data_IF_524283621540
#
_entry.id   IF_524283621540
#
_cell.length_a   1.000
_cell.length_b   1.000
_cell.length_c   1.000
_cell.angle_alpha   90.00
_cell.angle_beta   90.00
_cell.angle_gamma   90.00
#
_symmetry.space_group_name_H-M   'P 1'
#
loop_
_entity.id
_entity.type
_entity.pdbx_description
1 polymer ?
#
# COMPACT_ATOMS: atom_id res chain seq x y z
N UNK A 1 18.18 13.91 -0.78
CA UNK A 1 18.61 12.40 -0.71
C UNK A 1 17.00 11.91 -1.16
N UNK A 2 16.86 11.49 -2.39
CA UNK A 2 15.58 10.69 -2.85
C UNK A 2 15.30 9.08 -1.42
N UNK A 3 14.04 9.69 -1.40
CA UNK A 3 13.90 8.60 -0.42
C UNK A 3 13.33 7.02 -1.17
N UNK A 4 13.88 6.08 -0.91
CA UNK A 4 13.54 4.62 -1.59
C UNK A 4 12.40 3.76 -0.75
N UNK A 5 11.96 3.13 -1.17
CA UNK A 5 11.23 2.26 -0.88
C UNK A 5 11.92 1.17 0.22
N UNK A 6 13.09 0.92 -0.08
CA UNK A 6 13.88 0.07 1.09
C UNK A 6 14.08 0.98 2.05
N UNK A 7 14.62 2.52 2.27
CA UNK A 7 14.24 2.81 3.60
C UNK A 7 12.85 2.90 4.53
N UNK A 8 11.67 3.28 3.36
CA UNK A 8 10.47 3.05 4.44
C UNK A 8 10.33 2.18 4.68
N UNK A 9 10.70 0.91 4.70
CA UNK A 9 10.32 -0.62 5.24
C UNK A 9 11.23 -0.58 6.16
N UNK A 10 12.56 0.36 6.36
CA UNK A 10 13.65 0.25 7.21
C UNK A 10 12.68 0.08 8.64
N UNK A 11 13.01 -0.72 10.03
CA UNK A 11 13.01 -0.87 11.07
C UNK A 11 13.94 -1.17 11.80
N UNK A 12 14.90 -0.51 12.92
CA UNK A 12 15.61 -0.54 13.87
C UNK A 12 15.35 -1.61 14.79
N UNK A 13 16.29 -2.62 15.44
CA UNK A 13 16.15 -3.77 15.99
C UNK A 13 16.17 -2.17 17.52
N UNK A 14 15.39 -2.75 18.55
CA UNK A 14 15.58 -1.80 19.78
C UNK A 14 15.81 -2.63 21.24
N UNK A 15 16.87 -2.27 22.36
CA UNK A 15 17.65 -3.19 22.97
C UNK A 15 16.36 -3.09 24.23
N UNK A 16 15.74 -2.30 23.96
CA UNK A 16 14.18 -1.76 25.43
C UNK A 16 13.19 -2.94 24.65
N UNK A 17 12.50 -3.50 25.74
CA UNK A 17 11.52 -4.30 25.49
C UNK A 17 10.14 -3.25 26.19
N UNK A 18 9.14 -4.02 25.35
CA UNK A 18 8.11 -3.54 25.72
C UNK A 18 6.99 -4.60 26.88
N UNK A 19 6.71 -4.84 27.92
CA UNK A 19 6.08 -6.25 28.40
C UNK A 19 7.17 -7.30 28.41
N UNK A 20 8.46 -7.50 28.07
CA UNK A 20 8.94 -8.44 27.50
C UNK A 20 9.20 -8.62 26.24
N UNK A 21 8.70 -8.16 25.71
CA UNK A 21 8.27 -7.99 23.86
C UNK A 21 9.18 -7.91 22.95
N UNK A 22 10.37 -8.48 22.07
CA UNK A 22 11.10 -8.22 21.13
C UNK A 22 10.35 -6.23 20.27
N UNK A 23 11.21 -6.08 20.53
CA UNK A 23 10.83 -4.40 20.44
C UNK A 23 11.73 -3.70 18.68
N UNK A 24 11.17 -2.98 17.75
CA UNK A 24 11.36 -2.77 16.81
C UNK A 24 11.41 -1.05 16.73
N UNK A 25 11.70 -0.19 16.13
CA UNK A 25 11.36 1.48 15.80
C UNK A 25 11.91 2.04 14.22
N UNK A 26 10.92 2.69 14.07
CA UNK A 26 10.96 3.25 13.00
C UNK A 26 10.90 4.93 13.03
N UNK A 27 11.37 5.78 12.33
CA UNK A 27 11.41 7.34 12.17
C UNK A 27 11.27 7.84 10.79
N UNK A 28 11.07 7.07 9.89
CA UNK A 28 11.25 7.90 8.32
C UNK A 28 9.75 7.65 8.62
N UNK A 29 9.03 8.11 8.80
CA UNK A 29 7.65 8.21 8.25
C UNK A 29 6.90 8.99 7.44
N UNK A 30 6.14 8.63 6.66
CA UNK A 30 5.55 9.64 5.57
C UNK A 30 4.03 9.82 5.55
N UNK A 31 3.80 11.32 5.78
CA UNK A 31 2.18 11.58 5.36
C UNK A 31 1.87 11.95 4.40
N UNK A 32 1.35 11.40 3.43
CA UNK A 32 0.43 11.91 2.35
C UNK A 32 -0.23 13.26 2.04
N UNK A 33 0.15 14.20 1.45
CA UNK A 33 -0.92 15.41 1.09
C UNK A 33 -2.14 15.35 1.66
N UNK A 34 -3.11 16.11 2.82
CA UNK A 34 -4.25 15.75 2.86
C UNK A 34 -4.88 14.96 4.17
N UNK A 35 -3.72 13.59 4.03
CA UNK A 35 -3.95 12.59 4.92
C UNK A 35 -4.11 13.02 6.31
N UNK A 36 -4.38 12.53 7.39
CA UNK A 36 -4.68 12.98 8.66
C UNK A 36 -3.55 12.11 9.61
N UNK A 37 -2.33 11.25 9.04
CA UNK A 37 -1.57 10.45 9.28
C UNK A 37 -0.61 9.36 8.40
N UNK A 38 0.28 8.54 9.31
CA UNK A 38 1.51 8.23 8.31
C UNK A 38 0.39 7.37 6.98
N UNK A 39 0.74 7.31 5.60
CA UNK A 39 0.67 6.41 4.87
C UNK A 39 0.79 5.05 5.37
N UNK A 40 -0.66 4.16 4.91
CA UNK A 40 -0.71 2.84 6.13
C UNK A 40 -0.17 1.48 5.74
N UNK A 41 0.47 1.88 4.27
CA UNK A 41 0.90 0.81 3.44
C UNK A 41 2.58 0.97 4.71
N UNK A 42 2.43 2.08 4.47
CA UNK A 42 4.26 1.92 5.41
C UNK A 42 4.12 1.75 6.91
N UNK A 43 3.17 1.59 7.45
CA UNK A 43 2.56 0.65 8.54
C UNK A 43 2.60 -0.31 8.65
N UNK A 44 1.83 -0.75 7.89
CA UNK A 44 1.87 -2.64 7.91
C UNK A 44 3.05 -3.11 7.16
N UNK A 45 3.91 -2.54 5.88
CA UNK A 45 5.12 -2.88 6.07
C UNK A 45 6.19 -2.89 6.90
N UNK A 46 6.76 -1.82 7.57
CA UNK A 46 7.34 -1.98 9.16
C UNK A 46 6.81 -2.86 9.76
N UNK A 47 5.36 -2.98 10.21
CA UNK A 47 4.85 -4.54 10.94
C UNK A 47 5.36 -5.47 10.41
N UNK A 48 5.74 -5.73 9.48
CA UNK A 48 5.71 -6.82 9.02
C UNK A 48 7.51 -7.35 8.86
N UNK A 49 7.88 -6.38 8.92
CA UNK A 49 9.53 -5.75 9.10
C UNK A 49 10.05 -6.24 10.48
N UNK A 50 9.29 -5.57 11.01
CA UNK A 50 9.50 -6.15 12.69
C UNK A 50 9.12 -7.60 12.98
N UNK A 51 8.00 -7.87 12.31
CA UNK A 51 8.17 -9.38 12.22
C UNK A 51 8.77 -10.28 11.89
N UNK A 52 9.01 -10.18 10.52
CA UNK A 52 10.58 -11.39 9.89
C UNK A 52 12.18 -11.07 9.93
N UNK A 53 12.07 -10.11 11.32
CA UNK A 53 13.01 -9.71 11.63
C UNK A 53 13.09 -11.23 12.79
N UNK A 54 11.94 -11.51 13.55
CA UNK A 54 12.09 -12.59 14.60
C UNK A 54 11.56 -13.65 14.37
N UNK A 55 11.94 -14.17 12.46
CA UNK A 55 11.53 -15.63 12.10
C UNK A 55 12.43 -15.72 11.05
N UNK A 56 13.18 -16.83 11.37
CA UNK A 56 14.14 -17.52 10.57
C UNK A 56 13.81 -18.93 9.69
N UNK A 57 14.20 -18.96 8.37
CA UNK A 57 13.86 -20.25 7.58
C UNK A 57 12.56 -20.31 7.31
N UNK A 58 11.89 -19.15 7.41
CA UNK A 58 10.25 -19.39 7.07
C UNK A 58 9.99 -18.22 5.96
N UNK A 59 9.09 -18.61 5.26
CA UNK A 59 7.84 -17.22 4.19
C UNK A 59 7.23 -16.99 5.16
N UNK A 60 6.67 -15.38 4.93
CA UNK A 60 5.47 -15.36 5.03
C UNK A 60 4.30 -14.94 4.02
N UNK A 61 3.41 -15.53 4.49
CA UNK A 61 2.31 -16.37 3.70
C UNK A 61 1.00 -15.37 3.55
N UNK A 62 0.72 -15.14 4.95
CA UNK A 62 -0.02 -14.25 5.04
C UNK A 62 -0.04 -13.05 6.37
N UNK A 63 -0.90 -11.93 6.16
CA UNK A 63 -1.37 -11.55 7.34
C UNK A 63 -2.56 -10.49 7.56
N UNK A 64 -2.78 -10.04 8.34
CA UNK A 64 -3.97 -9.42 9.07
C UNK A 64 -3.81 -8.09 9.98
N UNK A 65 -4.32 -7.19 9.47
CA UNK A 65 -4.02 -5.66 10.17
C UNK A 65 -5.06 -5.10 10.41
N UNK A 66 -5.09 -4.47 11.50
CA UNK A 66 -6.45 -3.21 12.01
C UNK A 66 -5.49 -2.13 12.38
N UNK A 67 -6.47 -1.20 11.65
CA UNK A 67 -6.06 0.62 12.00
C UNK A 67 -6.67 0.94 12.63
N UNK A 68 -6.15 1.32 14.01
CA UNK A 68 -6.96 1.51 15.40
C UNK A 68 -7.46 3.34 15.79
N UNK A 69 -5.88 3.82 15.37
CA UNK A 69 -5.34 5.44 15.35
C UNK A 69 -5.23 6.26 14.73
N UNK A 70 -4.69 7.64 13.93
CA UNK A 70 -4.19 7.59 13.02
C UNK A 70 -2.66 7.94 14.03
N UNK A 71 -1.83 7.32 12.85
CA UNK A 71 -0.03 7.54 13.11
C UNK A 71 0.06 8.92 12.87
N UNK A 72 1.22 9.52 13.73
CA UNK A 72 1.55 10.79 13.84
C UNK A 72 3.07 10.78 13.29
N UNK A 73 3.45 11.21 11.86
CA UNK A 73 4.89 11.23 11.58
C UNK A 73 5.78 11.60 11.82
N UNK A 74 5.65 12.70 12.74
CA UNK A 74 6.74 13.50 13.44
C UNK A 74 7.02 12.93 14.83
N UNK A 75 6.49 11.74 15.27
CA UNK A 75 6.67 10.97 16.27
C UNK A 75 7.59 9.20 15.46
N UNK A 76 8.39 8.76 16.36
CA UNK A 76 8.59 7.47 15.90
C UNK A 76 7.77 6.36 16.54
N UNK A 77 7.42 5.23 15.39
CA UNK A 77 6.79 4.27 15.99
C UNK A 77 7.84 3.13 17.07
N UNK A 78 7.19 2.34 17.94
CA UNK A 78 7.28 1.30 17.99
C UNK A 78 6.65 0.05 17.85
N UNK A 79 7.37 -1.06 17.07
CA UNK A 79 6.61 -2.46 17.08
C UNK A 79 7.05 -3.14 17.66
N UNK A 80 6.02 -3.55 18.96
CA UNK A 80 6.03 -4.97 19.83
C UNK A 80 6.11 -6.02 19.46
N UNK A 81 6.91 -6.80 18.97
CA UNK A 81 6.68 -8.28 18.75
C UNK A 81 5.85 -9.58 19.92
N UNK A 82 4.89 -10.06 19.65
CA UNK A 82 4.94 -11.29 20.30
C UNK A 82 4.93 -12.13 19.24
N UNK A 83 5.52 -13.40 20.18
CA UNK A 83 5.82 -14.93 19.15
C UNK A 83 4.44 -15.99 19.61
N UNK A 84 3.41 -15.56 18.97
CA UNK A 84 1.85 -16.47 18.91
C UNK A 84 2.47 -17.91 18.94
N UNK A 85 2.70 -18.28 18.15
CA UNK A 85 3.61 -19.93 17.99
C UNK A 85 5.29 -19.62 17.14
N UNK A 86 5.49 -20.78 17.63
CA UNK A 86 7.17 -21.01 17.13
C UNK A 86 7.20 -22.99 16.52
N UNK A 87 7.19 -22.73 15.52
CA UNK A 87 7.33 -24.19 14.95
C UNK A 87 7.99 -24.48 13.68
N UNK A 88 8.40 -25.41 13.12
CA UNK A 88 9.37 -26.10 11.84
C UNK A 88 8.57 -26.29 10.88
N UNK A 89 7.42 -25.55 10.87
CA UNK A 89 6.33 -25.52 9.67
C UNK A 89 5.80 -24.72 9.46
N UNK A 90 5.34 -23.94 10.34
CA UNK A 90 4.77 -22.36 10.91
C UNK A 90 5.12 -22.14 12.25
N UNK A 91 5.29 -20.70 11.62
CA UNK A 91 5.45 -19.48 12.93
C UNK A 91 4.59 -18.66 12.62
N UNK A 92 3.86 -17.73 14.00
CA UNK A 92 2.68 -16.83 13.69
C UNK A 92 3.47 -15.55 14.76
N UNK A 93 3.35 -14.64 14.52
CA UNK A 93 3.75 -13.21 14.80
C UNK A 93 2.56 -12.26 15.47
N UNK A 94 2.22 -11.79 16.62
CA UNK A 94 1.57 -10.47 16.25
C UNK A 94 2.23 -9.22 16.87
N UNK A 95 2.16 -8.06 15.95
CA UNK A 95 2.58 -6.89 16.13
C UNK A 95 1.97 -6.23 16.78
N UNK A 96 2.48 -4.89 17.72
CA UNK A 96 1.45 -4.01 17.94
C UNK A 96 2.55 -3.08 17.34
N UNK A 97 1.95 -2.17 16.75
CA UNK A 97 2.70 -0.32 16.31
C UNK A 97 1.53 0.37 17.36
N UNK A 98 2.79 1.19 18.05
CA UNK A 98 2.84 2.25 19.77
C UNK A 98 2.93 3.49 18.99
N UNK A 99 2.28 4.19 19.90
CA UNK A 99 2.77 6.10 19.81
C UNK A 99 1.89 6.31 21.10
N UNK A 100 3.26 7.05 22.06
CA UNK A 100 2.20 7.71 22.94
C UNK A 100 1.97 6.67 23.59
N UNK A 101 2.19 5.85 23.80
CA UNK A 101 1.71 5.01 24.87
C UNK A 101 0.52 3.82 24.46
N UNK A 102 -0.16 4.39 23.60
CA UNK A 102 -1.40 3.69 23.19
C UNK A 102 -0.79 2.51 22.00
N UNK A 103 -1.67 1.82 21.47
CA UNK A 103 -1.43 1.09 20.12
C UNK A 103 -2.02 1.48 19.16
N UNK A 104 -1.63 1.98 18.32
CA UNK A 104 -2.02 2.77 16.79
C UNK A 104 -2.70 1.52 15.97
N UNK A 105 -1.74 0.59 15.69
CA UNK A 105 -2.00 -0.62 14.75
C UNK A 105 -1.84 -1.66 15.11
N UNK A 106 -2.53 -2.98 14.97
CA UNK A 106 -2.17 -4.25 15.30
C UNK A 106 -2.15 -5.22 13.82
N UNK A 107 -0.97 -5.86 13.92
CA UNK A 107 -1.01 -6.79 12.48
C UNK A 107 -0.46 -8.69 13.44
N UNK A 108 -1.43 -9.22 12.69
CA UNK A 108 -1.23 -10.60 12.49
C UNK A 108 -0.65 -11.27 11.64
N UNK A 109 0.71 -12.06 11.92
CA UNK A 109 1.91 -12.59 10.35
C UNK A 109 1.82 -14.26 10.57
N UNK A 110 1.72 -15.04 9.48
CA UNK A 110 1.86 -15.96 9.82
C UNK A 110 3.12 -16.29 8.34
N UNK A 111 3.57 -17.20 8.97
CA UNK A 111 5.11 -17.83 8.40
C UNK A 111 4.62 -19.21 8.25
N UNK A 112 5.35 -19.82 6.81
CA UNK A 112 5.38 -21.03 6.66
C UNK A 112 6.36 -21.61 6.07
N UNK A 113 7.58 -22.66 6.03
CA UNK A 113 8.48 -23.34 5.35
C UNK A 113 8.22 -23.11 3.61
N UNK A 114 9.25 -22.86 3.07
CA UNK A 114 9.43 -22.25 1.79
C UNK A 114 8.46 -23.65 0.61
N UNK A 115 7.76 -23.22 -0.05
CA UNK A 115 7.54 -24.39 -1.45
C UNK A 115 8.35 -25.10 -1.60
N UNK A 116 8.26 -26.35 -2.09
CA UNK A 116 9.08 -27.16 -2.77
C UNK A 116 10.09 -26.70 -4.27
N UNK A 117 10.73 -26.43 -4.31
CA UNK A 117 11.49 -25.87 -5.53
C UNK A 117 11.46 -26.66 -6.25
N UNK A 118 11.17 -28.31 -6.74
CA UNK A 118 10.63 -29.03 -7.41
C UNK A 118 9.35 -28.80 -7.69
N UNK A 119 8.68 -27.64 -7.55
CA UNK A 119 6.98 -27.25 -7.75
C UNK A 119 6.20 -27.82 -7.87
N UNK A 120 4.88 -27.80 -7.88
CA UNK A 120 3.68 -28.38 -7.98
C UNK A 120 3.11 -27.83 -8.92
N UNK A 121 1.64 -28.75 -9.48
CA UNK A 121 0.67 -28.29 -9.72
C UNK A 121 -0.53 -26.66 -9.13
N UNK A 122 -0.42 -25.87 -10.04
CA UNK A 122 -0.98 -24.30 -9.37
C UNK A 122 -2.55 -24.08 -10.53
N UNK A 123 -3.04 -23.50 -10.06
CA UNK A 123 -4.01 -22.82 -10.37
C UNK A 123 -4.11 -21.64 -9.99
N UNK A 124 -4.21 -20.50 -11.01
CA UNK A 124 -4.92 -19.10 -11.12
C UNK A 124 -5.93 -18.87 -11.77
N UNK A 125 -6.43 -17.28 -11.24
CA UNK A 125 -7.20 -16.57 -11.94
C UNK A 125 -6.60 -16.02 -13.37
N UNK A 126 -6.83 -15.95 -14.61
CA UNK A 126 -6.17 -15.81 -15.62
C UNK A 126 -5.35 -14.12 -15.30
N UNK A 127 -4.64 -13.44 -15.51
CA UNK A 127 -4.30 -12.32 -16.26
C UNK A 127 -5.32 -11.88 -16.50
N UNK A 128 -5.64 -10.01 -15.96
CA UNK A 128 -7.05 -9.67 -16.68
C UNK A 128 -6.81 -9.14 -18.24
N UNK A 129 -8.02 -9.18 -18.98
CA UNK A 129 -8.16 -8.57 -20.22
C UNK A 129 -8.50 -7.10 -20.12
N UNK A 130 -8.02 -6.62 -21.32
CA UNK A 130 -8.12 -5.10 -21.59
C UNK A 130 -7.07 -3.99 -20.06
N UNK A 131 -6.45 -4.95 -19.71
CA UNK A 131 -5.01 -4.11 -19.20
C UNK A 131 -3.64 -3.64 -20.26
N UNK A 132 -4.06 -2.04 -20.17
CA UNK A 132 -2.60 -1.48 -20.80
C UNK A 132 -1.29 -1.92 -20.25
N UNK A 133 -0.39 -2.28 -21.08
CA UNK A 133 0.80 -2.52 -20.07
C UNK A 133 1.17 -1.08 -18.99
N UNK A 134 2.64 -1.35 -18.33
CA UNK A 134 3.14 -0.34 -17.69
C UNK A 134 3.37 0.60 -18.69
N UNK A 135 4.33 0.44 -19.62
CA UNK A 135 5.05 1.06 -20.53
C UNK A 135 3.83 2.31 -21.52
N UNK A 136 3.03 1.54 -21.96
CA UNK A 136 1.57 2.34 -22.59
C UNK A 136 0.93 3.40 -20.93
N UNK A 137 0.83 2.78 -20.16
CA UNK A 137 0.45 3.93 -18.79
C UNK A 137 1.48 4.76 -18.66
N UNK A 138 2.41 4.53 -18.83
CA UNK A 138 3.17 5.50 -18.22
C UNK A 138 3.49 6.90 -19.32
N UNK A 139 3.35 6.38 -20.69
CA UNK A 139 3.06 7.51 -22.06
C UNK A 139 1.75 8.04 -21.72
N UNK A 140 1.00 7.28 -21.63
CA UNK A 140 -0.56 8.48 -21.21
C UNK A 140 -0.12 9.25 -20.22
N UNK A 141 0.31 8.76 -19.13
CA UNK A 141 -0.03 9.65 -17.48
C UNK A 141 1.45 10.92 -18.05
N UNK A 142 2.27 11.15 -18.91
CA UNK A 142 3.01 11.92 -19.15
C UNK A 142 2.12 13.05 -20.48
N UNK A 143 1.40 12.17 -21.29
CA UNK A 143 1.23 13.11 -22.14
C UNK A 143 -0.22 13.73 -21.69
N UNK A 144 -1.28 13.25 -20.47
CA UNK A 144 -2.25 14.18 -20.04
C UNK A 144 -1.36 15.23 -19.02
N UNK A 145 -0.24 14.90 -18.52
CA UNK A 145 0.59 15.94 -17.31
C UNK A 145 0.46 17.29 -18.51
N UNK A 146 1.42 17.12 -19.63
CA UNK A 146 1.40 17.94 -21.09
C UNK A 146 0.49 18.61 -21.19
N UNK A 147 -0.79 17.84 -21.46
CA UNK A 147 -1.88 18.15 -21.86
C UNK A 147 -2.26 19.45 -20.66
N UNK A 148 -2.71 19.25 -19.39
CA UNK A 148 -3.07 19.27 -18.11
C UNK A 148 -2.20 20.29 -18.29
N UNK A 149 -1.01 20.61 -17.88
CA UNK A 149 -0.13 22.20 -18.21
C UNK A 149 -0.45 22.94 -18.65
N UNK A 150 -0.78 22.67 -20.16
CA UNK A 150 -1.07 23.52 -20.96
C UNK A 150 -2.43 24.14 -21.15
N UNK A 151 -3.38 23.44 -20.42
CA UNK A 151 -4.73 23.84 -19.59
C UNK A 151 -4.69 25.07 -19.02
N UNK A 152 -3.28 24.39 -18.07
CA UNK A 152 -3.11 26.02 -17.58
C UNK A 152 -1.95 27.10 -17.54
N UNK A 153 -2.21 27.20 -19.17
CA UNK A 153 -1.30 27.87 -19.59
C UNK A 153 0.64 27.87 -19.76
N UNK A 154 1.10 26.45 -19.32
CA UNK A 154 1.99 26.43 -19.28
C UNK A 154 2.73 25.86 -20.39
N UNK A 155 3.68 25.81 -21.23
CA UNK A 155 3.98 25.23 -22.58
C UNK A 155 5.06 24.18 -22.13
N UNK A 156 5.08 22.52 -21.55
CA UNK A 156 6.09 21.74 -21.39
C UNK A 156 6.45 21.46 -22.48
N UNK A 157 8.20 20.87 -22.83
CA UNK A 157 8.03 20.36 -24.33
C UNK A 157 8.53 19.12 -23.36
N UNK A 158 7.84 18.15 -24.70
CA UNK A 158 7.95 16.60 -24.72
C UNK A 158 9.56 16.43 -24.67
N UNK A 159 10.30 16.14 -23.86
CA UNK A 159 11.58 15.90 -23.76
C UNK A 159 12.00 14.85 -22.04
N UNK A 160 12.56 13.68 -22.54
CA UNK A 160 13.15 12.91 -21.46
C UNK A 160 13.65 13.32 -19.99
N UNK A 161 14.16 14.64 -20.17
CA UNK A 161 14.77 15.49 -18.78
C UNK A 161 13.42 15.82 -18.11
N UNK A 162 12.41 16.20 -18.72
CA UNK A 162 11.42 16.95 -18.11
C UNK A 162 10.21 16.00 -17.70
N UNK A 163 10.53 14.83 -18.49
CA UNK A 163 9.54 13.50 -17.95
C UNK A 163 10.35 12.94 -16.60
N UNK A 164 11.58 13.00 -17.36
CA UNK A 164 12.21 12.18 -15.63
C UNK A 164 12.15 12.69 -14.47
N UNK A 165 12.17 14.29 -14.80
CA UNK A 165 11.64 15.19 -13.67
C UNK A 165 10.40 14.99 -13.12
N UNK A 166 9.45 14.99 -13.57
CA UNK A 166 8.08 14.45 -13.56
C UNK A 166 7.42 13.53 -12.40
N UNK A 167 7.85 12.33 -13.07
CA UNK A 167 8.05 10.85 -12.43
C UNK A 167 8.71 10.80 -11.17
N UNK A 168 10.08 11.70 -11.18
CA UNK A 168 10.89 11.93 -10.21
C UNK A 168 10.38 12.73 -8.53
N UNK A 169 9.41 13.69 -9.00
CA UNK A 169 8.90 14.80 -8.47
C UNK A 169 6.79 13.94 -7.90
N UNK A 170 6.74 12.94 -8.83
CA UNK A 170 5.26 12.79 -8.34
C UNK A 170 5.10 11.47 -7.86
N UNK A 171 6.35 10.93 -7.79
CA UNK A 171 6.40 9.94 -7.12
C UNK A 171 7.91 9.52 -6.42
N UNK A 172 7.23 9.27 -5.11
CA UNK A 172 8.31 9.06 -3.73
C UNK A 172 8.82 7.93 -3.46
N UNK A 173 8.36 6.98 -3.83
CA UNK A 173 9.26 5.80 -3.42
C UNK A 173 8.40 4.43 -4.60
N UNK A 174 7.79 5.01 -4.71
CA UNK A 174 6.74 4.33 -6.59
C UNK A 174 6.03 5.16 -6.78
N UNK A 175 6.62 4.36 -8.17
CA UNK A 175 5.20 4.83 -9.07
C UNK A 175 3.91 4.62 -9.53
N UNK A 176 3.22 4.94 -9.49
CA UNK A 176 1.71 4.12 -9.59
C UNK A 176 0.96 4.67 -10.81
N UNK A 177 0.51 3.97 -12.01
CA UNK A 177 -0.60 4.45 -12.59
C UNK A 177 -1.55 3.13 -13.23
N UNK A 178 -2.37 4.01 -13.40
CA UNK A 178 -3.58 3.24 -13.90
C UNK A 178 -3.26 2.15 -15.33
N UNK A 179 -3.45 1.02 -15.22
CA UNK A 179 -3.66 -0.41 -16.18
C UNK A 179 -4.79 -0.27 -17.35
N UNK A 180 -6.02 0.24 -16.96
CA UNK A 180 -6.63 1.10 -17.72
C UNK A 180 -7.75 2.17 -17.56
N UNK A 181 -8.59 2.73 -18.99
CA UNK A 181 -8.82 4.26 -18.59
C UNK A 181 -10.08 3.67 -17.23
N UNK A 182 -10.34 4.75 -16.88
CA UNK A 182 -10.78 5.06 -15.98
C UNK A 182 -11.99 5.75 -16.44
N UNK A 183 -13.29 5.48 -17.15
CA UNK A 183 -14.15 6.06 -17.89
C UNK A 183 -14.94 6.46 -17.27
N UNK A 184 -15.66 7.63 -17.52
CA UNK A 184 -17.00 8.06 -16.59
C UNK A 184 -16.85 7.83 -14.76
N UNK A 185 -18.05 8.75 -14.78
CA UNK A 185 -17.85 9.38 -13.21
C UNK A 185 -17.74 8.42 -11.99
N UNK A 186 -18.17 6.87 -12.05
CA UNK A 186 -18.29 5.92 -11.50
C UNK A 186 -17.48 4.07 -11.82
N UNK A 187 -16.85 3.18 -11.11
CA UNK A 187 -16.51 2.44 -11.30
C UNK A 187 -16.25 1.38 -10.45
N UNK A 188 -16.57 0.34 -10.40
CA UNK A 188 -16.68 -0.49 -9.19
C UNK A 188 -14.91 -1.26 -8.76
N UNK A 189 -14.52 -1.38 -10.41
CA UNK A 189 -13.36 -1.96 -10.77
C UNK A 189 -11.91 -1.20 -10.94
N UNK A 190 -10.67 -1.18 -10.46
CA UNK A 190 -9.58 -0.25 -10.76
C UNK A 190 -8.42 -0.96 -10.92
N UNK A 191 -7.54 -0.76 -11.49
CA UNK A 191 -6.27 -1.63 -11.95
C UNK A 191 -4.79 -0.56 -11.85
N UNK A 192 -4.14 -0.65 -10.69
CA UNK A 192 -2.82 -0.40 -10.80
C UNK A 192 -1.53 -1.06 -11.02
N UNK A 193 -0.73 -0.32 -11.96
CA UNK A 193 0.66 -1.04 -12.45
C UNK A 193 1.25 0.26 -10.86
N UNK A 194 1.93 -0.74 -10.16
CA UNK A 194 2.89 -0.11 -9.45
C UNK A 194 4.43 -0.77 -9.15
N UNK A 195 5.30 0.29 -9.32
CA UNK A 195 6.60 0.23 -9.74
C UNK A 195 7.37 0.65 -8.29
N UNK A 196 8.17 0.10 -7.53
CA UNK A 196 9.02 0.49 -6.50
C UNK A 196 10.12 1.13 -6.82
N UNK A 197 10.80 2.42 -6.06
CA UNK A 197 11.75 3.18 -7.02
C UNK A 197 12.87 2.86 -5.45
N UNK A 198 13.55 1.46 -6.39
CA UNK A 198 14.94 0.69 -4.97
C UNK A 198 16.27 1.31 -5.11
N UNK A 199 16.69 1.27 -4.35
CA UNK A 199 18.15 1.35 -3.43
C UNK A 199 19.38 0.71 -4.57
N UNK A 200 19.23 -0.25 -5.22
CA UNK A 200 20.00 -1.24 -5.67
C UNK A 200 20.71 -2.25 -4.85
N UNK A 201 20.13 -2.44 -3.46
CA UNK A 201 20.12 -3.56 -2.88
C UNK A 201 19.61 -4.31 -2.79
N UNK A 202 19.21 -5.93 -3.39
CA UNK A 202 18.77 -7.26 -3.25
C UNK A 202 18.03 -6.84 -2.16
N UNK A 203 16.62 -7.59 -2.50
CA UNK A 203 15.77 -7.36 -1.02
C UNK A 203 15.60 -9.10 -0.95
N UNK A 204 15.34 -9.74 0.11
CA UNK A 204 14.90 -11.11 0.05
C UNK A 204 13.24 -11.30 -0.38
N UNK A 205 13.15 -12.43 -0.14
CA UNK A 205 11.62 -12.55 -0.66
C UNK A 205 10.54 -12.32 0.40
N UNK A 206 11.26 -12.01 1.89
CA UNK A 206 9.90 -11.76 2.84
C UNK A 206 9.95 -10.04 3.10
N UNK A 207 11.44 -9.84 2.57
CA UNK A 207 11.41 -7.95 2.12
C UNK A 207 10.12 -7.96 0.92
N UNK A 208 10.61 -8.83 -0.02
CA UNK A 208 9.60 -8.05 -0.84
C UNK A 208 8.20 -8.31 -0.59
N UNK A 209 7.95 -9.27 -0.06
CA UNK A 209 6.37 -9.48 0.41
C UNK A 209 5.99 -8.14 1.52
N UNK A 210 6.89 -7.77 2.14
CA UNK A 210 6.20 -6.56 3.44
C UNK A 210 6.49 -5.27 1.86
N UNK A 211 6.95 -5.13 1.27
CA UNK A 211 6.73 -4.17 0.16
C UNK A 211 5.56 -4.37 -0.63
N UNK A 212 5.46 -5.69 -1.18
CA UNK A 212 4.19 -5.64 -1.44
C UNK A 212 2.60 -4.99 -0.56
N UNK A 213 3.28 -5.47 0.78
CA UNK A 213 2.43 -4.76 1.61
C UNK A 213 2.37 -3.39 1.87
N UNK A 214 3.32 -2.91 1.56
CA UNK A 214 3.09 -1.09 1.33
C UNK A 214 2.49 -0.56 -0.03
N UNK A 215 2.36 -1.46 -0.92
CA UNK A 215 2.56 -0.92 -2.45
C UNK A 215 0.90 -1.43 -2.10
N UNK A 216 0.25 -2.42 -1.84
CA UNK A 216 -1.13 -2.60 -2.14
C UNK A 216 -2.44 -1.97 -0.89
N UNK A 217 -2.02 -1.14 -0.56
CA UNK A 217 -2.62 0.06 0.71
C UNK A 217 -2.80 1.11 -0.09
N UNK A 218 -2.33 1.40 -1.41
CA UNK A 218 -2.45 2.33 -2.37
C UNK A 218 -3.75 2.33 -3.05
N UNK A 219 -4.47 3.33 -2.94
CA UNK A 219 -5.84 3.88 -3.54
C UNK A 219 -7.11 2.55 -3.35
N UNK A 220 -6.49 1.80 -2.15
CA UNK A 220 -7.09 0.45 -1.83
C UNK A 220 -8.66 0.67 -1.44
N UNK A 221 -9.01 1.58 -0.34
CA UNK A 221 -10.02 1.86 0.28
C UNK A 221 -11.03 3.20 -0.38
N UNK A 222 -9.97 3.96 -1.14
CA UNK A 222 -10.72 5.00 -2.40
C UNK A 222 -11.81 3.90 -3.53
N UNK A 223 -11.57 2.91 -3.56
CA UNK A 223 -12.10 2.09 -5.15
C UNK A 223 -13.51 1.93 -4.37
N UNK A 224 -13.78 1.28 -3.36
CA UNK A 224 -15.20 2.00 -2.87
C UNK A 224 -15.97 3.05 -3.07
N UNK A 225 -15.17 4.01 -3.21
CA UNK A 225 -15.77 5.60 -3.00
C UNK A 225 -16.05 5.77 -4.52
N UNK A 226 -15.41 5.20 -5.58
CA UNK A 226 -15.46 5.20 -7.28
C UNK A 226 -16.88 4.45 -7.63
N UNK A 227 -16.73 3.12 -6.60
CA UNK A 227 -17.97 2.75 -7.15
C UNK A 227 -19.28 3.74 -7.52
N UNK A 228 -19.66 4.22 -6.37
CA UNK A 228 -20.40 5.24 -6.30
C UNK A 228 -20.27 6.75 -6.54
N UNK A 229 -19.76 6.67 -7.20
CA UNK A 229 -19.03 8.35 -7.95
C UNK A 229 -18.63 8.90 -7.01
N UNK A 230 -18.21 9.14 -6.09
CA UNK A 230 -17.43 9.25 -4.99
C UNK A 230 -15.94 9.42 -5.44
N UNK A 231 -15.63 11.70 -5.31
CA UNK A 231 -13.76 11.26 -5.42
C UNK A 231 -13.42 12.54 -4.74
N UNK A 232 -12.36 13.03 -5.04
CA UNK A 232 -11.69 14.34 -3.96
C UNK A 232 -12.68 15.45 -4.93
N UNK A 233 -12.85 15.22 -6.22
CA UNK A 233 -13.71 16.28 -7.08
C UNK A 233 -14.95 16.28 -7.24
N UNK A 234 -15.85 15.38 -6.94
CA UNK A 234 -16.94 14.76 -7.09
C UNK A 234 -17.80 16.10 -6.36
N UNK A 235 -19.52 15.78 -6.57
CA UNK A 235 -20.17 16.84 -6.06
C UNK A 235 -21.22 15.13 -5.29
N UNK A 236 -21.47 15.15 -4.58
CA UNK A 236 -20.96 15.59 -3.36
C UNK A 236 -19.48 14.91 -3.49
N UNK A 237 -18.66 15.59 -2.72
CA UNK A 237 -17.01 14.65 -2.84
C UNK A 237 -17.07 13.98 -1.53
N UNK A 238 -16.24 12.76 -2.07
CA UNK A 238 -15.78 11.88 -0.93
C UNK A 238 -15.13 12.74 0.16
N UNK A 239 -15.85 12.59 1.37
CA UNK A 239 -15.52 13.52 2.80
C UNK A 239 -14.60 12.61 3.75
N UNK A 240 -14.26 11.27 3.96
CA UNK A 240 -13.68 10.65 4.94
C UNK A 240 -13.89 9.35 4.37
N UNK A 241 -12.41 9.01 4.06
CA UNK A 241 -11.83 7.88 3.33
C UNK A 241 -10.57 7.51 4.99
N UNK A 242 -10.55 6.10 5.37
CA UNK A 242 -9.42 5.49 6.30
C UNK A 242 -10.33 3.97 6.55
N UNK A 243 -9.04 3.74 5.93
CA UNK A 243 -8.59 2.16 6.15
C UNK A 243 -9.47 1.39 7.46
N UNK A 244 -9.93 0.20 7.72
CA UNK A 244 -10.02 -0.41 9.12
C UNK A 244 -9.32 -1.36 9.04
N UNK A 245 -9.77 -1.87 8.18
CA UNK A 245 -8.45 -3.60 8.12
C UNK A 245 -7.91 -3.66 6.82
N UNK A 246 -6.90 -4.56 6.94
CA UNK A 246 -6.27 -5.17 5.67
C UNK A 246 -5.76 -6.12 5.54
N UNK A 247 -5.88 -6.81 4.71
CA UNK A 247 -5.38 -8.65 4.98
C UNK A 247 -4.49 -8.74 3.18
N UNK A 248 -3.78 -9.49 3.51
CA UNK A 248 -2.95 -10.20 2.37
C UNK A 248 -2.57 -11.86 2.18
N UNK A 249 -2.88 -12.22 1.41
CA UNK A 249 -2.51 -13.81 1.35
C UNK A 249 -1.41 -13.50 0.76
N UNK A 250 0.20 -14.14 0.85
CA UNK A 250 1.42 -14.34 -0.32
C UNK A 250 1.34 -15.36 -0.87
N UNK A 251 1.63 -15.82 -2.17
CA UNK A 251 2.16 -16.92 -2.50
C UNK A 251 3.25 -16.67 -3.11
N UNK A 252 3.94 -17.72 -3.71
CA UNK A 252 5.36 -18.40 -4.07
C UNK A 252 5.56 -16.83 -5.24
N UNK A 253 6.48 -16.31 -5.36
CA UNK A 253 7.35 -15.28 -6.48
C UNK A 253 8.30 -15.70 -7.30
N UNK A 254 7.87 -15.83 -8.62
CA UNK A 254 8.59 -16.02 -9.67
C UNK A 254 10.01 -16.20 -9.51
N UNK A 255 11.28 -17.33 -9.63
CA UNK A 255 12.64 -16.98 -9.60
C UNK A 255 13.22 -16.21 -9.84
N UNK A 256 13.09 -15.21 -10.56
CA UNK A 256 13.31 -14.29 -11.48
C UNK A 256 12.80 -12.69 -10.81
N UNK A 257 12.58 -12.53 -9.71
CA UNK A 257 11.57 -11.86 -9.58
C UNK A 257 12.09 -11.26 -8.54
N UNK A 258 12.68 -10.40 -8.38
CA UNK A 258 13.38 -9.49 -7.31
C UNK A 258 12.95 -8.40 -6.56
N UNK A 259 11.66 -7.87 -7.29
CA UNK A 259 11.14 -6.69 -6.54
C UNK A 259 10.86 -5.88 -7.46
N UNK A 260 12.12 -5.66 -8.05
CA UNK A 260 12.34 -4.19 -8.87
C UNK A 260 11.44 -3.81 -10.25
N UNK A 261 10.53 -5.23 -10.78
CA UNK A 261 9.70 -5.03 -12.06
C UNK A 261 8.29 -4.90 -11.41
N UNK A 262 7.42 -4.20 -11.87
CA UNK A 262 6.24 -3.41 -11.63
C UNK A 262 5.16 -4.80 -11.52
N UNK A 263 4.31 -4.52 -10.35
CA UNK A 263 3.11 -5.46 -10.23
C UNK A 263 1.99 -4.74 -10.50
N UNK A 264 0.83 -5.86 -10.81
CA UNK A 264 -0.83 -5.47 -10.96
C UNK A 264 -0.92 -5.40 -10.07
N UNK A 265 -2.08 -4.49 -9.25
CA UNK A 265 -3.24 -4.73 -8.03
C UNK A 265 -4.26 -4.37 -8.43
N UNK A 266 -5.09 -5.24 -8.95
CA UNK A 266 -6.45 -5.19 -9.40
C UNK A 266 -7.58 -5.07 -8.07
N UNK A 267 -8.26 -4.19 -7.95
CA UNK A 267 -9.22 -3.80 -6.98
C UNK A 267 -10.46 -3.70 -7.04
N UNK A 268 -11.44 -4.61 -6.35
CA UNK A 268 -12.62 -4.45 -6.96
C UNK A 268 -13.50 -4.33 -5.49
N UNK A 269 -14.41 -3.52 -5.80
CA UNK A 269 -15.31 -2.99 -4.84
C UNK A 269 -16.66 -4.31 -4.79
N UNK A 270 -16.90 -4.77 -3.17
CA UNK A 270 -17.69 -5.71 -3.40
C UNK A 270 -18.91 -5.41 -2.92
N UNK A 271 -18.76 -3.87 -2.32
CA UNK A 271 -19.80 -3.42 -1.28
C UNK A 271 -19.15 -2.00 -0.71
N UNK A 272 -20.63 -0.79 -0.84
CA UNK A 272 -20.53 0.12 -0.13
C UNK A 272 -21.70 0.20 0.25
N UNK A 273 -21.92 0.14 1.81
CA UNK A 273 -23.02 0.74 2.30
C UNK A 273 -23.46 1.84 3.32
N UNK A 274 -23.87 2.66 2.91
CA UNK A 274 -24.49 4.04 3.17
C UNK A 274 -24.70 4.37 4.72
N UNK A 275 -25.40 3.14 4.97
CA UNK A 275 -26.03 3.25 6.36
C UNK A 275 -25.11 2.98 7.29
N UNK A 276 -24.27 1.99 7.49
CA UNK A 276 -23.14 1.99 7.99
C UNK A 276 -21.69 2.86 7.66
N UNK A 277 -21.80 3.95 6.56
CA UNK A 277 -20.77 3.99 5.95
C UNK A 277 -19.73 3.59 5.67
N UNK A 278 -19.42 2.52 5.43
CA UNK A 278 -18.58 1.34 5.07
C UNK A 278 -18.48 0.98 3.45
N UNK A 279 -16.92 0.81 3.32
CA UNK A 279 -17.20 0.14 2.00
C UNK A 279 -15.94 -1.21 1.72
N UNK A 280 -16.41 -2.19 0.89
CA UNK A 280 -15.26 -3.43 0.89
C UNK A 280 -14.52 -3.48 -0.34
N UNK A 281 -13.65 -4.02 -0.61
CA UNK A 281 -12.91 -4.04 -1.65
C UNK A 281 -11.94 -5.40 -1.41
N UNK A 282 -12.34 -6.23 -2.52
CA UNK A 282 -11.20 -7.53 -2.43
C UNK A 282 -9.88 -7.36 -3.82
N UNK A 283 -9.20 -7.47 -3.95
CA UNK A 283 -7.90 -7.13 -4.91
C UNK A 283 -7.07 -8.24 -4.98
N UNK A 284 -6.53 -8.33 -6.21
CA UNK A 284 -5.26 -9.29 -7.00
C UNK A 284 -4.25 -8.97 -7.44
N UNK A 285 -3.05 -9.27 -6.95
CA UNK A 285 -1.67 -8.38 -7.52
C UNK A 285 -1.00 -9.64 -8.21
N UNK A 286 -0.46 -9.28 -9.37
CA UNK A 286 -0.04 -10.09 -10.06
C UNK A 286 1.33 -9.41 -11.33
N UNK A 287 2.34 -10.40 -10.99
CA UNK A 287 3.60 -9.68 -11.94
C UNK A 287 3.11 -9.13 -13.26
N UNK A 288 4.54 -8.53 -14.01
CA UNK A 288 3.82 -8.57 -15.43
C UNK A 288 3.83 -9.52 -16.30
N UNK A 289 4.83 -10.55 -16.05
CA UNK A 289 4.25 -12.17 -16.74
C UNK A 289 2.64 -12.68 -16.74
N UNK A 290 1.99 -12.09 -15.57
CA UNK A 290 0.97 -12.88 -15.35
C UNK A 290 0.65 -13.43 -14.20
N UNK A 291 1.51 -13.81 -13.12
CA UNK A 291 1.70 -14.70 -12.17
C UNK A 291 1.31 -13.93 -11.07
N UNK A 292 0.27 -14.30 -10.58
CA UNK A 292 -0.45 -14.36 -9.64
C UNK A 292 0.11 -14.26 -8.05
N UNK A 293 0.37 -13.34 -7.31
CA UNK A 293 1.80 -13.13 -6.27
C UNK A 293 0.96 -13.27 -5.22
N UNK A 294 -0.51 -12.22 -5.02
CA UNK A 294 -0.44 -11.91 -3.93
C UNK A 294 -2.41 -11.74 -3.85
N UNK A 295 -3.14 -12.42 -3.11
CA UNK A 295 -4.61 -11.73 -2.83
C UNK A 295 -4.65 -10.78 -1.86
N UNK A 296 -5.26 -9.72 -2.08
CA UNK A 296 -6.09 -8.74 -0.78
C UNK A 296 -7.28 -8.51 -0.14
N UNK A 297 -7.95 -8.36 0.80
CA UNK A 297 -9.32 -7.95 1.26
C UNK A 297 -8.86 -6.55 2.06
N UNK A 298 -10.18 -5.23 1.61
CA UNK A 298 -10.09 -4.35 3.07
C UNK A 298 -11.31 -3.69 3.34
N UNK A 299 -11.72 -3.43 4.63
CA UNK A 299 -12.94 -2.48 4.83
C UNK A 299 -12.31 -1.38 5.06
N UNK A 300 -12.89 0.03 5.19
CA UNK A 300 -12.63 0.81 5.78
C UNK A 300 -14.50 1.76 5.52
N UNK A 301 -14.02 3.09 6.28
CA UNK A 301 -14.37 4.05 6.23
C UNK A 301 -14.74 4.42 4.48
N UNK A 302 -16.24 5.01 4.18
CA UNK A 302 -16.45 5.46 2.71
C UNK A 302 -17.37 6.00 3.13
N UNK A 303 -17.47 7.49 3.07
CA UNK A 303 -18.57 8.54 3.65
C UNK A 303 -18.30 9.54 2.39
N UNK A 304 -19.46 10.40 1.72
CA UNK A 304 -19.39 11.43 1.02
C UNK A 304 -19.60 12.65 2.42
N UNK A 305 -18.88 13.64 2.18
CA UNK A 305 -19.58 14.93 2.48
C UNK A 305 -20.68 15.35 2.97
N UNK A 306 -21.01 15.32 3.59
CA UNK A 306 -22.32 16.30 3.69
C UNK A 306 -22.56 17.80 3.81
N UNK A 307 -23.42 17.79 2.45
CA UNK A 307 -23.33 19.54 2.88
C UNK A 307 -23.91 20.20 3.62
N UNK A 308 -22.64 20.67 4.17
CA UNK A 308 -22.60 21.31 5.70
C UNK A 308 -21.25 21.66 6.42
N UNK A 309 -20.06 21.48 6.06
CA UNK A 309 -19.38 21.60 6.32
C UNK A 309 -18.28 22.36 5.79
N UNK A 310 -18.09 23.94 6.19
CA UNK A 310 -16.84 24.72 5.83
C UNK A 310 -15.72 24.43 6.95
N UNK A 311 -14.37 23.98 6.41
CA UNK A 311 -13.38 24.04 7.19
C UNK A 311 -12.30 25.14 5.99
N UNK A 312 -11.57 25.46 6.72
CA UNK A 312 -11.24 26.24 7.62
C UNK A 312 -10.69 27.58 7.82
N UNK A 313 -11.54 28.33 9.19
CA UNK A 313 -10.60 29.84 9.33
C UNK A 313 -10.82 28.93 10.76
N UNK A 314 -9.25 28.93 11.24
CA UNK A 314 -8.83 29.39 12.14
C UNK A 314 -7.68 30.35 11.98
N UNK A 315 -8.34 31.48 12.39
CA UNK A 315 -7.42 32.58 11.85
C UNK A 315 -7.03 32.93 13.68
N UNK A 316 -5.30 33.59 13.09
CA UNK A 316 -4.84 34.78 14.26
C UNK A 316 -5.02 33.91 15.73
N UNK A 317 -3.83 33.40 16.33
CA UNK A 317 -3.72 33.60 17.46
C UNK A 317 -1.99 33.59 17.68
N UNK A 318 -1.63 34.55 17.62
CA UNK A 318 -0.02 35.58 18.08
C UNK A 318 1.19 35.14 17.61
#
# INVERSE_FOLDING_TARGET
MTISMNDSLEVIPTPSRLLGLECFKASNLWTPPGNRGVFGGQVIAQALMAAINTVDGLELHSTHAYFLLPCDSRQSVTYAVERLREGKSYSTRLVHAIQNSETIFTLTASFSRPPDPAGGRRWQLGFPENIRSYEESLKDLWADHILTMGDFGVKLADTEENKTAFFAANDRVMTSVSGRPQEGAYFAQRALWLCPELDGRRMTGNEIRAMIGYMTDSQAIATPGRAIGLSATSEPRLGMVATIDHTIHFYPLPSDYDGSQPILHIMETQVVDLASGRGQMVGRVYTKEGVLIATTSQEGVVRAQKNGVKARTESSRL
#
